data_IF_470133473946
#
_entry.id   IF_470133473946
#
_cell.length_a   1.000
_cell.length_b   1.000
_cell.length_c   1.000
_cell.angle_alpha   90.00
_cell.angle_beta   90.00
_cell.angle_gamma   90.00
#
_symmetry.space_group_name_H-M   'P 1'
#
loop_
_entity.id
_entity.type
_entity.pdbx_description
1 polymer ?
#
# COMPACT_ATOMS: atom_id res chain seq x y z
N UNK A 1 3.44 -25.93 -8.55
CA UNK A 1 4.13 -24.77 -8.08
C UNK A 1 3.49 -23.66 -7.45
N UNK A 2 4.00 -24.17 -5.93
CA UNK A 2 2.97 -23.88 -5.49
C UNK A 2 3.02 -22.65 -4.76
N UNK A 3 2.30 -21.27 -4.75
CA UNK A 3 2.29 -19.65 -4.84
C UNK A 3 2.06 -19.34 -3.44
N UNK A 4 3.25 -19.99 -2.64
CA UNK A 4 2.90 -19.25 -0.85
C UNK A 4 3.88 -18.21 -1.10
N UNK A 5 3.03 -17.54 -0.63
CA UNK A 5 4.14 -15.87 0.35
C UNK A 5 4.74 -16.30 1.31
N UNK A 6 5.82 -16.01 1.66
CA UNK A 6 6.62 -16.06 2.54
C UNK A 6 5.32 -15.81 4.08
N UNK A 7 5.30 -16.86 4.86
CA UNK A 7 4.13 -16.47 6.17
C UNK A 7 4.69 -15.36 6.70
N UNK A 8 6.00 -15.31 7.02
CA UNK A 8 6.51 -14.14 7.63
C UNK A 8 6.26 -12.37 6.71
N UNK A 9 6.60 -12.51 5.41
CA UNK A 9 6.02 -11.63 4.70
C UNK A 9 4.75 -10.85 4.14
N UNK A 10 3.99 -12.02 4.50
CA UNK A 10 2.44 -11.81 4.75
C UNK A 10 2.16 -11.38 6.24
N UNK A 11 2.70 -11.89 7.21
CA UNK A 11 2.61 -11.21 8.22
C UNK A 11 3.38 -9.89 8.87
N UNK A 12 4.11 -9.64 8.10
CA UNK A 12 4.70 -8.17 8.39
C UNK A 12 3.95 -7.39 8.02
N UNK A 13 3.47 -7.48 6.86
CA UNK A 13 2.80 -6.43 5.80
C UNK A 13 1.11 -5.92 6.52
N UNK A 14 0.44 -7.24 7.34
CA UNK A 14 -0.62 -7.57 7.53
C UNK A 14 -0.67 -6.29 9.00
N UNK A 15 0.64 -6.88 9.60
CA UNK A 15 0.94 -5.78 11.15
C UNK A 15 0.95 -4.43 10.54
N UNK A 16 1.89 -3.98 9.54
CA UNK A 16 1.77 -2.98 8.89
C UNK A 16 0.51 -1.85 9.14
N UNK A 17 -0.17 -2.78 7.81
CA UNK A 17 -1.51 -2.06 7.57
C UNK A 17 -2.64 -2.21 8.81
N UNK A 18 -2.60 -2.86 9.76
CA UNK A 18 -3.29 -3.00 11.07
C UNK A 18 -2.78 -1.68 11.72
N UNK A 19 -1.19 -1.39 11.75
CA UNK A 19 -1.52 -0.11 12.86
C UNK A 19 -1.47 1.46 11.72
N UNK A 20 -1.49 1.30 10.23
CA UNK A 20 -2.01 2.15 9.60
C UNK A 20 -3.19 2.83 9.99
N UNK A 21 -3.81 1.64 9.73
CA UNK A 21 -5.42 1.97 10.12
C UNK A 21 -5.94 2.09 11.50
N UNK A 22 -5.15 1.73 12.77
CA UNK A 22 -5.44 1.88 13.39
C UNK A 22 -5.05 2.95 14.10
N UNK A 23 -4.36 3.93 13.55
CA UNK A 23 -3.83 4.89 13.88
C UNK A 23 -4.19 6.15 13.21
N UNK A 24 -4.66 6.17 12.39
CA UNK A 24 -4.62 6.82 10.38
C UNK A 24 -6.49 6.63 10.09
N UNK A 25 -6.48 7.96 9.64
CA UNK A 25 -7.78 8.25 8.73
C UNK A 25 -6.91 8.20 7.22
N UNK A 26 -7.03 7.65 6.32
CA UNK A 26 -6.65 7.52 5.04
C UNK A 26 -7.26 7.92 4.08
N UNK A 27 -6.70 9.19 3.31
CA UNK A 27 -7.17 9.50 2.11
C UNK A 27 -6.39 9.71 0.97
N UNK A 28 -7.12 9.62 -0.67
CA UNK A 28 -5.58 9.52 -1.59
C UNK A 28 -5.70 11.19 -1.46
N UNK A 29 -4.50 11.60 -1.95
CA UNK A 29 -3.84 13.22 -2.48
C UNK A 29 -4.22 13.60 -3.66
N UNK A 30 -5.29 13.41 -4.76
CA UNK A 30 -5.43 13.82 -5.55
C UNK A 30 -6.38 12.55 -6.57
N UNK A 31 -6.38 12.64 -7.86
CA UNK A 31 -6.81 11.56 -8.88
C UNK A 31 -5.56 10.11 -8.92
N UNK A 32 -6.20 9.39 -8.79
CA UNK A 32 -5.06 7.81 -9.09
C UNK A 32 -5.94 7.35 -9.75
N UNK A 33 -6.82 6.97 -10.20
CA UNK A 33 -7.68 6.12 -11.12
C UNK A 33 -7.14 4.96 -12.12
N UNK A 34 -5.96 5.75 -12.81
CA UNK A 34 -4.97 5.27 -13.62
C UNK A 34 -3.35 4.23 -13.14
N UNK A 35 -3.33 4.29 -11.49
CA UNK A 35 -2.46 4.19 -10.86
C UNK A 35 -1.67 3.02 -10.92
N UNK A 36 -2.22 1.78 -11.42
CA UNK A 36 -1.79 0.81 -11.62
C UNK A 36 -1.59 0.35 -13.34
N UNK A 37 -1.98 0.99 -13.97
CA UNK A 37 -2.02 1.15 -15.64
C UNK A 37 -0.60 2.12 -15.60
N UNK A 38 -0.64 3.33 -15.11
CA UNK A 38 0.51 3.44 -15.17
C UNK A 38 2.20 3.32 -14.40
N UNK A 39 1.99 2.02 -13.91
CA UNK A 39 2.88 1.78 -13.47
C UNK A 39 3.58 0.79 -14.28
N UNK A 40 4.93 0.59 -14.91
CA UNK A 40 5.89 -0.15 -15.02
C UNK A 40 5.99 -1.29 -14.30
N UNK A 41 5.56 -2.71 -14.59
CA UNK A 41 6.02 -3.76 -13.88
C UNK A 41 6.56 -4.91 -14.77
N UNK A 42 6.69 -4.59 -16.45
CA UNK A 42 7.25 -5.61 -17.26
C UNK A 42 8.76 -5.74 -17.52
N UNK A 43 9.58 -4.80 -17.28
CA UNK A 43 10.59 -4.81 -17.80
C UNK A 43 11.69 -3.70 -16.37
N UNK A 44 10.77 -2.93 -15.64
CA UNK A 44 11.24 -2.33 -14.26
C UNK A 44 10.21 -2.41 -13.57
N UNK A 45 10.71 -2.37 -12.32
CA UNK A 45 9.74 -2.47 -10.82
C UNK A 45 9.61 -0.89 -10.46
N UNK A 46 9.05 -0.30 -11.42
CA UNK A 46 8.61 0.95 -11.58
C UNK A 46 7.46 1.60 -11.18
N UNK A 47 7.13 1.66 -9.60
CA UNK A 47 5.59 2.58 -8.71
C UNK A 47 5.31 3.50 -9.40
N UNK A 48 4.22 4.25 -9.87
CA UNK A 48 4.32 5.72 -9.76
C UNK A 48 4.29 6.06 -8.89
N UNK A 49 3.98 7.35 -7.74
CA UNK A 49 3.77 7.42 -6.46
C UNK A 49 2.51 7.82 -6.37
N UNK A 50 1.66 7.14 -5.24
CA UNK A 50 0.58 7.11 -4.42
C UNK A 50 0.33 7.87 -3.30
N UNK A 51 0.14 9.22 -3.19
CA UNK A 51 0.28 10.21 -2.57
C UNK A 51 -1.00 9.38 -1.55
N UNK A 52 -0.82 9.72 -0.08
CA UNK A 52 -2.16 10.12 0.30
C UNK A 52 -1.95 10.84 1.65
N UNK A 53 -2.80 11.61 2.41
CA UNK A 53 -2.95 12.28 3.20
C UNK A 53 -3.25 11.47 4.50
N UNK A 54 -2.71 11.65 6.06
CA UNK A 54 -2.29 11.26 6.56
C UNK A 54 -3.49 11.71 8.00
N UNK A 55 -4.39 11.80 8.32
CA UNK A 55 -5.28 12.39 9.71
C UNK A 55 -4.82 11.60 10.92
N UNK A 56 -3.88 11.70 12.16
CA UNK A 56 -4.10 10.79 13.16
C UNK A 56 -5.38 10.83 13.95
N UNK A 57 -6.25 9.68 14.50
CA UNK A 57 -6.95 9.58 15.25
C UNK A 57 -6.72 9.49 16.64
N UNK A 58 -7.16 10.13 17.62
CA UNK A 58 -7.36 10.23 18.73
C UNK A 58 -8.36 9.53 19.13
N UNK A 59 -7.78 8.57 20.28
CA UNK A 59 -8.66 7.12 20.83
C UNK A 59 -8.72 7.55 22.32
#
# INVERSE_FOLDING_TARGET
MANSVPRLALAEARLVVAKLLWNFDIELDGDHKTWVEDARFYILWQLQPLNVKLTSVKR
#
